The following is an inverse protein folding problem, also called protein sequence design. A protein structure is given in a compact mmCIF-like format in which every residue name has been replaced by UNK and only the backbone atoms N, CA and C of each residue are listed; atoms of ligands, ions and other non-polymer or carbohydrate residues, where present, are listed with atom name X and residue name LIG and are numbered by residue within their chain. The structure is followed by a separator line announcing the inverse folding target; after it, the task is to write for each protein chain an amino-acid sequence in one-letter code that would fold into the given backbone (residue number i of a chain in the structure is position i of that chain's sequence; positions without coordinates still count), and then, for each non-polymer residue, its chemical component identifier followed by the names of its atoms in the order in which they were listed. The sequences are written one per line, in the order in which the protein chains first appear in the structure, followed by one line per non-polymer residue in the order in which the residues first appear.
data_IF_130899728153
#
_entry.id   IF_130899728153
#
_cell.length_a   1.000
_cell.length_b   1.000
_cell.length_c   1.000
_cell.angle_alpha   90.00
_cell.angle_beta   90.00
_cell.angle_gamma   90.00
#
_symmetry.space_group_name_H-M   'P 1'
#
loop_
_entity.id
_entity.type
_entity.pdbx_description
1 polymer ?
#
# COMPACT_ATOMS: atom_id res chain seq x y z
N UNK A 1 12.21 9.63 -29.54
CA UNK A 1 11.37 10.61 -29.13
C UNK A 1 11.62 11.39 -27.75
N UNK A 2 11.69 11.21 -26.78
CA UNK A 2 11.88 12.16 -25.71
C UNK A 2 13.50 12.90 -26.14
N UNK A 3 14.54 12.23 -26.28
CA UNK A 3 15.62 12.60 -26.56
C UNK A 3 15.77 14.11 -27.57
N UNK A 4 14.83 13.98 -28.01
CA UNK A 4 14.70 15.34 -28.85
C UNK A 4 14.02 16.58 -28.11
N UNK A 5 13.00 15.87 -27.41
CA UNK A 5 12.22 17.12 -26.60
C UNK A 5 13.12 17.60 -25.38
N UNK A 6 14.11 16.50 -24.99
CA UNK A 6 15.60 17.25 -24.21
C UNK A 6 16.47 18.44 -24.51
N UNK A 7 17.17 18.08 -26.20
CA UNK A 7 17.40 18.57 -27.18
C UNK A 7 16.64 20.38 -27.09
N UNK A 8 15.67 20.30 -27.61
CA UNK A 8 14.75 21.32 -27.72
C UNK A 8 14.33 22.48 -26.35
N UNK A 9 14.52 21.54 -25.22
CA UNK A 9 14.49 21.95 -23.83
C UNK A 9 15.71 22.63 -23.54
N UNK A 10 17.34 21.93 -24.10
CA UNK A 10 18.29 22.05 -22.96
C UNK A 10 18.74 23.59 -24.26
N UNK A 11 17.90 23.78 -25.14
CA UNK A 11 18.45 24.90 -26.23
C UNK A 11 17.35 25.86 -25.92
N UNK A 12 16.43 26.00 -25.40
CA UNK A 12 15.60 27.01 -24.68
C UNK A 12 16.35 27.27 -23.28
N UNK A 13 16.71 26.67 -22.50
CA UNK A 13 17.29 27.26 -21.43
C UNK A 13 18.54 27.94 -22.00
N UNK A 14 19.28 27.90 -22.68
CA UNK A 14 20.90 28.50 -23.34
C UNK A 14 19.83 29.61 -23.74
N UNK A 15 18.78 29.51 -24.35
CA UNK A 15 18.54 30.70 -25.17
C UNK A 15 18.10 31.84 -23.45
N UNK A 16 17.47 31.19 -22.33
CA UNK A 16 16.65 31.98 -21.55
C UNK A 16 18.04 32.60 -20.82
N UNK A 17 18.83 31.78 -20.54
CA UNK A 17 20.34 32.45 -20.09
C UNK A 17 20.86 33.51 -20.10
N UNK A 18 21.21 33.26 -21.90
CA UNK A 18 21.30 34.85 -22.54
C UNK A 18 20.43 35.77 -22.44
N UNK A 19 19.14 35.92 -22.18
CA UNK A 19 18.44 36.96 -22.26
C UNK A 19 17.70 37.21 -20.83
N UNK A 20 18.70 36.78 -20.17
CA UNK A 20 18.62 37.43 -18.41
C UNK A 20 17.34 36.71 -17.94
N UNK A 21 16.29 36.02 -18.49
CA UNK A 21 15.19 35.81 -17.93
C UNK A 21 14.79 35.33 -16.35
N UNK A 22 15.55 35.52 -15.48
CA UNK A 22 15.75 34.97 -14.55
C UNK A 22 15.66 36.12 -13.32
N UNK A 23 15.59 37.12 -13.85
CA UNK A 23 14.75 38.04 -13.27
C UNK A 23 13.47 37.64 -13.27
N UNK A 24 12.78 37.08 -13.96
CA UNK A 24 10.98 36.44 -13.68
C UNK A 24 10.90 36.18 -12.16
N UNK A 25 12.24 35.35 -11.62
CA UNK A 25 11.36 34.93 -10.53
C UNK A 25 11.25 36.37 -9.42
N UNK A 26 12.12 37.60 -10.01
CA UNK A 26 11.72 38.66 -8.86
C UNK A 26 9.97 39.16 -9.26
N UNK A 27 9.21 38.83 -10.39
CA UNK A 27 8.29 39.49 -10.73
C UNK A 27 7.06 38.30 -10.36
N UNK A 28 7.70 36.60 -10.38
CA UNK A 28 6.85 36.05 -9.56
C UNK A 28 6.51 36.56 -7.81
N UNK A 29 5.23 36.96 -7.70
CA UNK A 29 4.39 37.47 -6.07
C UNK A 29 4.26 36.18 -5.23
N UNK A 30 4.72 36.95 -3.89
CA UNK A 30 4.83 35.74 -3.11
C UNK A 30 3.11 35.04 -3.20
N UNK A 31 1.97 35.95 -3.06
CA UNK A 31 0.81 34.95 -3.89
C UNK A 31 0.78 33.55 -4.87
N UNK A 32 1.75 33.80 -5.63
CA UNK A 32 1.81 32.64 -6.94
C UNK A 32 2.15 31.49 -6.38
N UNK A 33 3.70 31.71 -5.69
CA UNK A 33 4.24 31.18 -4.86
C UNK A 33 3.88 30.03 -3.90
N UNK A 34 2.62 30.83 -3.02
CA UNK A 34 1.66 30.35 -1.89
C UNK A 34 0.77 29.80 -3.14
N UNK A 35 0.50 29.72 -3.71
CA UNK A 35 -0.97 29.31 -4.67
C UNK A 35 -0.39 27.85 -5.89
N UNK A 36 0.97 27.83 -5.98
CA UNK A 36 1.66 26.97 -6.57
C UNK A 36 2.11 25.56 -5.75
N UNK A 37 3.12 26.46 -4.56
CA UNK A 37 3.12 24.86 -3.66
C UNK A 37 1.88 24.29 -2.90
N UNK A 38 0.75 25.24 -2.91
CA UNK A 38 -0.81 24.51 -2.62
C UNK A 38 -1.13 23.65 -3.80
N UNK A 39 -0.69 23.73 -4.98
CA UNK A 39 -1.22 22.96 -5.60
C UNK A 39 -0.61 21.84 -6.04
N UNK A 40 0.53 21.59 -5.61
CA UNK A 40 1.41 20.73 -5.36
C UNK A 40 1.18 19.47 -4.35
N UNK A 41 0.48 20.46 -3.12
CA UNK A 41 0.65 19.32 -1.45
C UNK A 41 -0.75 18.82 -2.21
N UNK A 42 -1.63 19.49 -2.93
CA UNK A 42 -3.17 18.55 -2.93
C UNK A 42 -3.03 17.68 -4.25
N UNK A 43 -2.23 17.75 -5.49
CA UNK A 43 -1.52 16.87 -6.40
C UNK A 43 -1.41 15.78 -5.54
N UNK A 44 -0.54 15.95 -4.71
CA UNK A 44 0.62 14.72 -4.12
C UNK A 44 -0.37 13.71 -3.18
N UNK A 45 -1.62 14.72 -2.47
CA UNK A 45 -2.96 14.08 -1.11
C UNK A 45 -3.70 13.24 -1.92
N UNK A 46 -3.65 13.84 -3.36
CA UNK A 46 -4.98 13.35 -3.58
C UNK A 46 -4.52 11.81 -4.35
N UNK A 47 -3.00 11.59 -5.26
CA UNK A 47 -2.44 10.80 -5.22
C UNK A 47 -1.97 9.73 -4.48
N UNK A 48 -1.38 10.02 -2.91
CA UNK A 48 -1.76 8.96 -1.76
C UNK A 48 -2.83 8.79 -1.42
N UNK A 49 -3.93 9.06 -1.11
CA UNK A 49 -5.33 9.05 -1.18
C UNK A 49 -6.09 7.67 -2.32
N UNK A 50 -5.51 8.19 -3.22
CA UNK A 50 -6.09 7.56 -4.66
C UNK A 50 -5.27 5.96 -4.38
N UNK A 51 -3.88 6.06 -4.08
CA UNK A 51 -3.03 4.54 -3.87
C UNK A 51 -3.66 3.79 -2.84
N UNK A 52 -4.08 4.61 -1.30
CA UNK A 52 -4.93 3.50 -0.27
C UNK A 52 -6.02 3.12 -0.65
N UNK A 53 -6.60 4.35 -1.55
CA UNK A 53 -7.88 3.88 -1.87
C UNK A 53 -7.87 2.14 -2.73
N UNK A 54 -7.04 2.59 -3.98
CA UNK A 54 -6.59 0.87 -4.78
C UNK A 54 -6.06 -0.14 -3.73
N UNK A 55 -5.47 0.09 -2.50
CA UNK A 55 -5.04 -0.87 -1.93
C UNK A 55 -5.83 -1.63 -0.81
N UNK A 56 -7.15 -1.06 -0.77
CA UNK A 56 -8.07 -1.15 0.07
C UNK A 56 -9.18 -2.26 -0.42
N UNK A 57 -9.40 -1.24 -1.96
CA UNK A 57 -10.48 -2.78 -3.02
C UNK A 57 -9.41 -3.63 -3.00
N UNK A 58 -8.59 -3.67 -3.29
CA UNK A 58 -7.74 -4.70 -4.00
C UNK A 58 -7.91 -6.14 -2.72
N UNK A 59 -7.71 -5.91 -1.68
CA UNK A 59 -7.43 -6.43 -0.21
C UNK A 59 -8.60 -6.52 0.48
N UNK A 60 -9.58 -6.00 0.25
CA UNK A 60 -10.78 -6.43 0.76
C UNK A 60 -12.20 -6.76 -0.35
N UNK A 61 -12.31 -6.58 -1.52
CA UNK A 61 -13.08 -6.77 -2.44
C UNK A 61 -13.21 -8.13 -2.74
N UNK A 62 -11.71 -8.75 -2.59
CA UNK A 62 -11.17 -11.02 -2.71
C UNK A 62 -11.92 -11.54 -1.68
N UNK A 63 -12.42 -10.97 -0.32
CA UNK A 63 -13.28 -11.41 0.93
C UNK A 63 -14.29 -11.65 0.96
N UNK A 64 -15.08 -11.10 -0.24
CA UNK A 64 -16.67 -11.30 -0.22
C UNK A 64 -16.61 -12.69 -0.87
N UNK A 65 -16.34 -12.80 -1.99
CA UNK A 65 -16.16 -14.36 -2.80
C UNK A 65 -15.32 -15.34 -1.84
N UNK A 66 -14.34 -15.05 -1.23
CA UNK A 66 -13.92 -16.15 -0.40
C UNK A 66 -14.49 -16.59 0.73
N UNK A 67 -15.36 -15.83 1.26
CA UNK A 67 -15.61 -16.24 2.72
C UNK A 67 -17.33 -17.22 2.36
N UNK A 68 -17.98 -16.65 0.90
CA UNK A 68 -19.44 -17.46 0.69
C UNK A 68 -18.98 -18.52 -0.24
N UNK A 69 -17.62 -18.93 -0.69
CA UNK A 69 -16.99 -20.02 -1.44
C UNK A 69 -16.58 -21.20 -0.07
N UNK A 70 -16.09 -20.54 1.00
CA UNK A 70 -15.61 -21.82 2.11
C UNK A 70 -16.65 -22.09 2.65
N UNK A 71 -17.93 -21.50 3.32
CA UNK A 71 -19.10 -21.75 3.99
C UNK A 71 -19.63 -22.98 2.92
N UNK A 72 -20.02 -22.79 1.62
CA UNK A 72 -20.45 -23.83 0.38
C UNK A 72 -19.67 -25.07 0.43
N UNK A 73 -18.51 -24.62 0.45
CA UNK A 73 -17.39 -26.13 0.18
C UNK A 73 -17.36 -26.65 1.53
N UNK A 74 -17.55 -26.12 2.50
CA UNK A 74 -17.54 -27.14 3.54
C UNK A 74 -19.04 -27.47 4.16
N UNK A 75 -20.68 -27.15 3.27
CA UNK A 75 -21.46 -27.61 3.44
C UNK A 75 -21.88 -28.83 2.12
N UNK A 76 -21.16 -28.37 1.33
CA UNK A 76 -20.49 -29.71 0.12
C UNK A 76 -20.31 -30.78 0.72
N UNK A 77 -19.14 -30.44 1.34
CA UNK A 77 -18.17 -31.99 2.60
C UNK A 77 -18.83 -32.32 3.56
N UNK A 78 -19.72 -31.85 4.10
CA UNK A 78 -20.77 -32.28 4.80
C UNK A 78 -21.62 -33.29 4.04
N UNK A 79 -22.17 -32.75 3.13
CA UNK A 79 -23.22 -33.88 1.89
C UNK A 79 -22.19 -35.05 1.68
N UNK A 80 -20.94 -34.62 0.93
CA UNK A 80 -20.63 -35.50 0.64
C UNK A 80 -19.97 -36.87 1.73
N UNK A 81 -19.69 -36.51 2.87
CA UNK A 81 -19.19 -37.54 4.16
C UNK A 81 -20.59 -38.31 4.54
N UNK A 82 -21.73 -37.66 4.46
CA UNK A 82 -23.24 -38.48 4.29
C UNK A 82 -23.29 -39.41 3.46
N UNK A 83 -22.88 -38.74 1.73
CA UNK A 83 -23.26 -39.89 0.65
C UNK A 83 -22.34 -40.79 0.60
N UNK A 84 -20.58 -41.02 1.36
CA UNK A 84 -19.83 -41.73 1.11
C UNK A 84 -20.15 -43.16 1.97
N UNK A 85 -21.00 -42.86 3.16
CA UNK A 85 -21.34 -44.04 3.82
C UNK A 85 -22.86 -45.05 3.71
N UNK A 86 -23.43 -44.72 2.20
CA UNK A 86 -23.99 -45.35 1.77
C UNK A 86 -23.23 -46.43 0.53
N UNK A 87 -21.80 -45.96 0.18
CA UNK A 87 -21.17 -46.78 -0.66
C UNK A 87 -20.24 -47.73 -0.01
N UNK A 88 -20.53 -47.83 1.17
CA UNK A 88 -19.47 -48.80 2.19
C UNK A 88 -20.78 -50.55 2.59
N UNK A 89 -21.55 -50.92 1.59
CA UNK A 89 -21.91 -52.26 1.54
C UNK A 89 -21.43 -52.67 0.04
N UNK A 90 -20.01 -52.58 0.04
CA UNK A 90 -19.76 -54.12 -0.93
C UNK A 90 -19.18 -54.20 -1.93
N UNK A 91 -19.16 -53.37 -2.67
CA UNK A 91 -18.74 -53.54 -4.39
C UNK A 91 -18.06 -52.74 -5.10
N UNK A 92 -17.32 -51.42 -4.26
CA UNK A 92 -16.84 -50.33 -4.65
C UNK A 92 -15.69 -50.24 -4.84
N UNK A 93 -14.84 -51.52 -4.26
CA UNK A 93 -13.62 -52.01 -3.66
C UNK A 93 -12.84 -52.65 -5.25
N UNK A 94 -13.38 -53.11 -6.23
CA UNK A 94 -13.17 -53.99 -7.34
C UNK A 94 -13.06 -53.35 -8.47
N UNK A 95 -13.97 -51.91 -9.25
CA UNK A 95 -13.90 -51.79 -9.92
C UNK A 95 -13.09 -49.83 -10.11
N UNK A 96 -11.94 -50.72 -11.15
CA UNK A 96 -11.19 -49.36 -11.47
C UNK A 96 -10.26 -48.23 -11.12
N UNK A 97 -9.26 -48.58 -11.04
CA UNK A 97 -8.07 -47.47 -10.32
C UNK A 97 -7.98 -46.07 -11.49
N UNK A 98 -8.70 -45.34 -11.95
CA UNK A 98 -9.04 -44.41 -13.19
C UNK A 98 -9.70 -43.84 -13.25
N UNK A 99 -9.99 -42.73 -12.20
CA UNK A 99 -11.02 -41.95 -12.17
C UNK A 99 -10.80 -40.64 -11.03
N UNK A 100 -9.38 -40.63 -10.63
CA UNK A 100 -9.15 -38.97 -9.50
C UNK A 100 -8.53 -38.31 -10.00
N UNK A 101 -8.75 -37.80 -10.73
CA UNK A 101 -7.71 -36.59 -11.50
C UNK A 101 -9.11 -34.91 -12.13
N UNK A 102 -10.14 -35.48 -12.21
CA UNK A 102 -11.18 -34.55 -12.91
C UNK A 102 -12.62 -34.52 -11.82
N UNK A 103 -12.06 -34.14 -10.72
CA UNK A 103 -13.13 -33.30 -9.55
C UNK A 103 -12.29 -32.33 -8.91
N UNK A 104 -12.80 -31.33 -9.35
CA UNK A 104 -11.92 -29.99 -8.42
C UNK A 104 -10.68 -30.11 -8.24
N UNK A 105 -9.86 -29.70 -9.16
CA UNK A 105 -8.48 -28.77 -9.10
C UNK A 105 -9.03 -27.44 -9.10
N UNK A 106 -10.40 -27.43 -7.98
CA UNK A 106 -10.15 -25.82 -6.90
C UNK A 106 -8.75 -25.91 -7.16
N UNK A 107 -8.08 -25.02 -7.71
CA UNK A 107 -6.93 -24.20 -7.13
C UNK A 107 -7.72 -23.33 -6.14
N UNK A 108 -7.61 -23.98 -4.98
CA UNK A 108 -7.57 -23.10 -3.69
C UNK A 108 -6.21 -22.44 -3.77
N UNK A 109 -6.15 -21.29 -4.72
CA UNK A 109 -5.36 -20.51 -4.23
C UNK A 109 -5.78 -20.37 -3.10
N UNK A 110 -4.61 -20.50 -2.01
CA UNK A 110 -4.89 -19.99 -0.67
C UNK A 110 -4.53 -18.35 -0.94
N UNK A 111 -5.96 -18.03 -1.15
CA UNK A 111 -6.61 -16.63 -1.18
C UNK A 111 -6.97 -16.18 0.43
N UNK A 112 -5.70 -16.18 1.32
CA UNK A 112 -6.12 -16.10 2.41
C UNK A 112 -6.63 -14.51 2.12
N UNK A 113 -7.92 -14.17 2.80
CA UNK A 113 -8.42 -13.29 2.48
C UNK A 113 -7.44 -12.27 3.70
N UNK A 114 -6.22 -11.46 3.49
CA UNK A 114 -5.53 -10.63 4.07
C UNK A 114 -6.29 -8.92 4.48
N UNK A 115 -7.74 -9.69 5.11
CA UNK A 115 -7.87 -7.65 5.73
C UNK A 115 -6.96 -7.50 6.53
N UNK A 116 -6.25 -7.94 7.68
CA UNK A 116 -5.51 -7.77 8.04
C UNK A 116 -4.19 -7.02 7.38
N UNK A 117 -4.17 -7.15 6.58
CA UNK A 117 -2.71 -6.23 5.88
C UNK A 117 -3.25 -5.06 5.07
N UNK A 118 -4.39 -5.11 4.69
CA UNK A 118 -4.78 -3.40 4.64
C UNK A 118 -5.34 -2.63 5.79
N UNK A 119 -5.84 -2.82 7.06
CA UNK A 119 -5.71 -2.10 7.83
C UNK A 119 -4.29 -2.03 8.49
N UNK A 120 -3.37 -2.66 8.53
CA UNK A 120 -1.87 -2.43 8.73
C UNK A 120 -1.27 -1.55 7.55
N UNK A 121 -1.91 -1.50 6.22
CA UNK A 121 -1.22 -0.65 5.83
C UNK A 121 -1.35 1.15 5.80
N UNK A 122 -3.03 0.75 6.42
CA UNK A 122 -3.49 1.96 6.92
C UNK A 122 -3.14 2.80 7.97
N UNK A 123 -2.97 1.40 9.36
CA UNK A 123 -1.78 1.68 10.30
C UNK A 123 -0.70 2.27 10.02
N UNK A 124 0.31 1.56 8.94
CA UNK A 124 1.90 1.97 7.92
C UNK A 124 1.72 3.81 8.36
N UNK A 125 0.96 3.68 7.40
CA UNK A 125 0.26 5.36 6.52
C UNK A 125 0.15 6.15 7.24
N UNK A 126 -1.02 6.13 8.38
CA UNK A 126 -1.12 7.11 9.43
C UNK A 126 -0.29 7.15 10.06
N UNK A 127 0.43 5.86 10.82
CA UNK A 127 0.80 5.73 11.80
C UNK A 127 2.46 6.62 11.83
N UNK A 128 3.07 6.53 10.23
CA UNK A 128 4.46 7.28 10.30
C UNK A 128 3.82 8.84 9.78
N UNK A 129 2.89 8.98 9.38
CA UNK A 129 2.60 10.25 9.18
C UNK A 129 2.29 11.12 11.06
N UNK A 130 1.55 10.14 11.80
CA UNK A 130 1.37 10.83 13.14
C UNK A 130 2.84 10.96 13.56
N UNK A 131 3.63 10.09 13.54
CA UNK A 131 4.81 9.92 14.44
C UNK A 131 5.72 10.82 13.48
N UNK A 132 5.91 11.42 12.58
CA UNK A 132 6.69 12.25 12.18
C UNK A 132 6.01 13.69 12.37
N UNK A 133 4.82 13.94 12.28
CA UNK A 133 4.31 15.12 12.93
C UNK A 133 4.52 15.34 14.68
N UNK A 134 4.51 14.11 15.41
CA UNK A 134 5.04 14.43 16.74
C UNK A 134 6.71 14.52 16.64
N UNK A 135 7.19 14.03 16.10
CA UNK A 135 8.89 14.43 16.18
C UNK A 135 9.23 15.53 15.81
N UNK A 136 8.68 15.80 14.56
CA UNK A 136 8.36 17.52 14.59
C UNK A 136 7.80 18.86 15.32
N UNK A 137 7.04 18.12 16.41
CA UNK A 137 6.18 19.65 17.02
C UNK A 137 7.14 18.65 18.58
N UNK A 138 8.46 18.16 18.44
CA UNK A 138 9.19 18.30 19.90
C UNK A 138 9.82 19.20 19.59
N UNK A 139 10.09 20.11 18.73
CA UNK A 139 10.99 21.54 18.20
C UNK A 139 10.08 22.45 19.16
N UNK A 140 8.92 22.15 19.34
CA UNK A 140 8.22 22.99 20.69
C UNK A 140 8.23 22.97 21.86
N UNK A 141 8.60 21.67 21.73
CA UNK A 141 7.98 21.36 23.31
C UNK A 141 9.41 21.94 24.37
N UNK A 142 9.41 21.79 26.13
CA UNK A 142 10.76 22.11 26.39
C UNK A 142 11.40 21.20 27.48
N UNK A 143 11.01 19.88 26.46
CA UNK A 143 11.69 18.57 27.10
C UNK A 143 13.13 18.05 26.67
N UNK A 144 13.98 19.15 26.03
CA UNK A 144 15.29 18.16 25.42
C UNK A 144 15.30 19.32 24.77
N UNK A 145 17.17 19.45 25.31
CA UNK A 145 18.26 20.64 25.05
C UNK A 145 17.96 21.11 23.69
N UNK A 146 18.56 22.00 23.01
CA UNK A 146 18.45 22.90 22.32
C UNK A 146 18.82 22.48 20.93
N UNK A 147 19.99 21.76 20.70
CA UNK A 147 20.77 21.03 20.09
C UNK A 147 20.18 19.53 19.37
N UNK A 148 19.75 18.98 20.50
CA UNK A 148 19.17 17.59 19.93
C UNK A 148 17.91 17.58 19.46
N UNK A 149 17.08 19.11 19.95
CA UNK A 149 15.77 18.94 19.32
C UNK A 149 16.17 19.78 17.69
N UNK A 150 16.98 20.46 17.07
CA UNK A 150 17.32 20.78 15.74
C UNK A 150 17.18 19.62 15.29
N UNK A 151 18.71 18.52 15.62
CA UNK A 151 19.08 17.26 15.00
C UNK A 151 17.22 16.26 14.70
N UNK A 152 16.67 16.36 16.01
CA UNK A 152 15.55 15.66 15.96
C UNK A 152 14.36 16.16 14.95
N UNK A 153 14.53 17.29 14.90
CA UNK A 153 13.47 18.03 13.69
C UNK A 153 13.73 17.89 12.05
N UNK A 154 15.11 17.70 12.07
CA UNK A 154 16.01 17.65 10.88
C UNK A 154 16.20 15.94 10.26
N UNK A 155 15.66 15.40 11.12
CA UNK A 155 15.65 13.72 10.68
C UNK A 155 14.06 12.56 11.20
N UNK A 156 12.91 14.17 11.41
CA UNK A 156 11.95 13.43 11.56
C UNK A 156 11.19 12.40 10.64
N UNK A 157 11.39 12.27 9.36
CA UNK A 157 10.73 11.75 8.34
C UNK A 157 11.33 10.76 8.13
N UNK A 158 12.70 10.14 7.79
CA UNK A 158 13.58 8.98 7.96
C UNK A 158 13.56 8.65 9.48
N UNK A 159 13.89 8.97 10.34
CA UNK A 159 13.60 8.28 12.02
C UNK A 159 11.98 7.52 12.02
N UNK A 160 10.78 8.50 11.51
CA UNK A 160 9.70 7.43 11.61
C UNK A 160 9.28 6.29 10.69
N UNK A 161 9.76 6.59 9.57
CA UNK A 161 10.00 5.81 8.66
C UNK A 161 10.28 4.26 9.27
N UNK A 162 11.66 4.52 9.51
CA UNK A 162 12.56 3.23 9.90
C UNK A 162 11.96 2.72 11.37
N UNK A 163 10.97 3.58 12.10
CA UNK A 163 10.12 3.09 13.69
C UNK A 163 9.08 2.30 13.12
N UNK A 164 8.49 2.79 12.12
CA UNK A 164 7.09 2.23 11.54
C UNK A 164 7.77 1.19 10.98
N UNK A 165 8.52 0.88 10.24
CA UNK A 165 8.88 -0.37 9.51
C UNK A 165 9.34 -1.60 10.31
N UNK A 166 10.14 -0.73 11.30
CA UNK A 166 10.69 -1.81 12.33
C UNK A 166 9.34 -2.56 13.24
N UNK A 167 8.44 -1.26 13.42
CA UNK A 167 7.04 -1.94 13.79
C UNK A 167 6.17 -2.85 12.89
N UNK A 168 6.34 -2.75 11.87
CA UNK A 168 5.76 -3.52 10.82
C UNK A 168 6.23 -4.86 10.78
N UNK A 169 7.55 -5.10 10.60
CA UNK A 169 8.41 -6.35 10.75
C UNK A 169 8.42 -7.26 11.51
N UNK A 170 7.80 -6.48 12.71
CA UNK A 170 7.97 -7.08 14.25
C UNK A 170 6.19 -7.13 14.40
N UNK A 171 5.90 -6.76 14.33
CA UNK A 171 4.10 -7.06 14.31
C UNK A 171 3.49 -7.83 13.51
N UNK A 172 4.48 -8.43 12.66
CA UNK A 172 3.54 -9.10 11.13
C UNK A 172 4.68 -10.22 10.48
N UNK A 173 5.81 -10.09 11.76
CA UNK A 173 6.50 -11.57 11.19
C UNK A 173 5.75 -12.73 11.25
N UNK A 174 4.44 -12.83 11.66
CA UNK A 174 3.69 -13.91 11.83
C UNK A 174 2.66 -14.14 10.68
N UNK A 175 2.30 -13.10 9.81
CA UNK A 175 1.92 -12.65 8.74
C UNK A 175 2.74 -13.31 7.24
N UNK A 176 3.85 -13.50 7.31
CA UNK A 176 4.35 -14.00 6.23
C UNK A 176 4.60 -15.81 6.10
#
# INVERSE_FOLDING_TARGET
MYACVGLWCQFFLILYAGTELCSLMKLATRSAEEMFSLFIAIAFTVESIRAIHTSFMNNYEVCEDAQVVAEKVELARRQQLMNQQRNLSLLQKIINPELHHNFTQVHYSDTGCHRDTSILYLLLMFGTLWLAMFLYNFRKTPYLTRSRREWLADYALPASVLIMSFIGAYSFSEID
#
